data_IF_333860714091
#
_entry.id   IF_333860714091
#
_cell.length_a   1.000
_cell.length_b   1.000
_cell.length_c   1.000
_cell.angle_alpha   90.00
_cell.angle_beta   90.00
_cell.angle_gamma   90.00
#
_symmetry.space_group_name_H-M   'P 1'
#
loop_
_entity.id
_entity.type
_entity.pdbx_description
1 polymer ?
#
# COMPACT_ATOMS: atom_id res chain seq x y z
N UNK A 1 -7.68 -17.07 64.20
CA UNK A 1 -8.84 -16.13 63.71
C UNK A 1 -8.53 -15.93 62.56
N UNK A 2 -7.90 -16.54 61.45
CA UNK A 2 -9.46 -17.10 60.42
C UNK A 2 -9.43 -16.35 59.00
N UNK A 3 -8.75 -16.71 57.95
CA UNK A 3 -9.07 -15.76 56.80
C UNK A 3 -10.00 -15.26 56.42
N UNK A 4 -10.28 -14.11 55.14
CA UNK A 4 -11.42 -14.29 54.35
C UNK A 4 -10.59 -13.68 53.11
N UNK A 5 -10.30 -14.84 52.27
CA UNK A 5 -9.35 -14.58 50.59
C UNK A 5 -10.50 -14.53 49.30
N UNK A 6 -11.46 -13.67 49.22
CA UNK A 6 -12.48 -13.70 47.84
C UNK A 6 -11.87 -13.80 46.88
N UNK A 7 -12.19 -15.10 46.27
CA UNK A 7 -11.86 -15.37 45.13
C UNK A 7 -12.60 -14.53 44.19
N UNK A 8 -11.77 -13.85 43.07
CA UNK A 8 -12.55 -13.75 42.24
C UNK A 8 -12.90 -14.20 40.99
N UNK A 9 -14.29 -15.11 40.59
CA UNK A 9 -14.15 -16.28 39.79
C UNK A 9 -14.03 -15.63 38.54
N UNK A 10 -13.31 -16.44 37.67
CA UNK A 10 -12.74 -16.56 36.09
C UNK A 10 -13.97 -16.64 35.73
N UNK A 11 -14.83 -16.27 34.97
CA UNK A 11 -16.29 -15.78 33.88
C UNK A 11 -15.51 -16.58 32.92
N UNK A 12 -15.25 -17.78 32.87
CA UNK A 12 -15.63 -17.95 31.38
C UNK A 12 -16.71 -18.16 30.59
N UNK A 13 -16.50 -16.62 30.08
CA UNK A 13 -17.49 -16.10 28.89
C UNK A 13 -17.82 -17.74 28.04
N UNK A 14 -18.51 -18.79 28.48
CA UNK A 14 -19.48 -19.31 27.14
C UNK A 14 -19.68 -18.93 26.08
N UNK A 15 -19.07 -18.53 24.75
CA UNK A 15 -20.23 -18.04 23.57
C UNK A 15 -20.51 -19.35 23.24
N UNK A 16 -22.52 -19.50 23.71
CA UNK A 16 -23.09 -19.77 23.29
C UNK A 16 -23.09 -19.83 21.47
N UNK A 17 -22.60 -20.62 20.99
CA UNK A 17 -23.17 -20.63 19.35
C UNK A 17 -24.45 -20.72 19.02
N UNK A 18 -25.29 -19.50 18.82
CA UNK A 18 -26.46 -19.54 19.00
C UNK A 18 -27.05 -20.47 17.30
N UNK A 19 -27.46 -21.67 17.42
CA UNK A 19 -27.72 -22.53 16.78
C UNK A 19 -28.32 -22.12 15.38
N UNK A 20 -27.86 -21.68 14.08
CA UNK A 20 -28.73 -20.82 12.89
C UNK A 20 -29.75 -22.01 12.64
N UNK A 21 -30.96 -21.57 13.18
CA UNK A 21 -32.58 -21.75 12.70
C UNK A 21 -32.40 -21.95 11.36
N UNK A 22 -32.00 -23.35 11.24
CA UNK A 22 -32.33 -23.94 9.38
C UNK A 22 -33.66 -23.34 9.28
N UNK A 23 -33.94 -22.49 8.75
CA UNK A 23 -34.85 -22.07 7.85
C UNK A 23 -35.29 -23.12 6.82
N UNK A 24 -36.25 -24.22 7.02
CA UNK A 24 -36.84 -25.44 6.26
C UNK A 24 -37.42 -24.82 4.82
N UNK A 25 -36.63 -24.29 3.79
CA UNK A 25 -36.77 -24.34 2.69
C UNK A 25 -37.91 -25.44 2.05
N UNK A 26 -38.78 -25.29 1.44
CA UNK A 26 -39.72 -26.30 1.47
C UNK A 26 -38.84 -27.58 0.49
N UNK A 27 -39.69 -29.16 0.26
CA UNK A 27 -39.07 -29.76 -0.31
C UNK A 27 -39.34 -29.30 -1.91
N UNK A 28 -37.67 -29.44 -2.86
CA UNK A 28 -37.31 -29.50 -3.70
C UNK A 28 -36.47 -30.71 -3.82
N UNK A 29 -36.56 -31.27 -4.60
CA UNK A 29 -35.82 -32.51 -4.40
C UNK A 29 -34.66 -32.39 -5.23
N UNK A 30 -33.78 -32.25 -4.57
CA UNK A 30 -31.83 -32.17 -5.04
C UNK A 30 -31.46 -34.00 -5.11
N UNK A 31 -30.90 -34.26 -5.84
CA UNK A 31 -30.45 -35.29 -5.76
C UNK A 31 -29.72 -35.99 -4.94
N UNK A 32 -29.77 -37.18 -4.13
CA UNK A 32 -28.80 -37.72 -3.24
C UNK A 32 -27.63 -37.51 -4.01
N UNK A 33 -26.44 -36.92 -4.03
CA UNK A 33 -25.14 -36.98 -4.40
C UNK A 33 -24.86 -38.33 -3.40
N UNK A 34 -23.99 -39.08 -4.29
CA UNK A 34 -22.98 -40.37 -3.52
C UNK A 34 -22.38 -39.73 -2.65
N UNK A 35 -22.69 -40.33 -1.42
CA UNK A 35 -22.00 -40.59 -0.39
C UNK A 35 -20.76 -41.08 -0.58
N UNK A 36 -19.01 -39.90 -0.80
CA UNK A 36 -18.17 -40.11 -1.18
C UNK A 36 -17.70 -40.78 -0.19
N UNK A 37 -17.05 -42.26 -0.22
CA UNK A 37 -16.14 -42.59 0.88
C UNK A 37 -14.86 -41.66 1.55
N UNK A 38 -14.70 -41.50 3.06
CA UNK A 38 -13.94 -40.39 3.54
C UNK A 38 -12.44 -40.91 3.01
N UNK A 39 -12.54 -42.21 3.25
CA UNK A 39 -10.78 -43.05 2.93
C UNK A 39 -10.12 -42.72 1.05
N UNK A 40 -11.24 -42.26 0.14
CA UNK A 40 -10.74 -42.16 -0.90
C UNK A 40 -10.54 -40.72 -1.20
N UNK A 41 -10.87 -39.70 -0.28
CA UNK A 41 -10.72 -38.22 -0.39
C UNK A 41 -9.03 -38.15 0.22
N UNK A 42 -8.78 -38.65 1.17
CA UNK A 42 -7.33 -38.71 1.91
C UNK A 42 -6.08 -39.20 0.75
N UNK A 43 -6.35 -40.47 0.12
CA UNK A 43 -6.04 -40.83 -0.69
C UNK A 43 -5.57 -39.97 -1.87
N UNK A 44 -7.07 -39.23 -2.39
CA UNK A 44 -6.64 -37.97 -3.63
C UNK A 44 -5.77 -36.50 -2.61
N UNK A 45 -6.47 -36.00 -1.76
CA UNK A 45 -5.65 -35.27 -1.04
C UNK A 45 -3.61 -35.54 -1.08
N UNK A 46 -3.31 -36.78 -0.31
CA UNK A 46 -2.19 -37.00 -0.39
C UNK A 46 -1.80 -37.49 -1.61
N UNK A 47 -1.69 -37.58 -2.98
CA UNK A 47 -1.59 -38.13 -3.90
C UNK A 47 -1.59 -36.54 -4.75
N UNK A 48 -2.32 -35.62 -4.52
CA UNK A 48 -1.63 -34.03 -4.89
C UNK A 48 -0.72 -33.92 -4.22
N UNK A 49 -0.74 -33.49 -3.14
CA UNK A 49 0.62 -32.80 -2.40
C UNK A 49 1.99 -33.39 -2.70
N UNK A 50 2.00 -34.88 -3.06
CA UNK A 50 3.16 -35.32 -3.70
C UNK A 50 3.15 -34.86 -4.67
N UNK A 51 2.64 -35.01 -6.03
CA UNK A 51 2.60 -34.40 -7.11
C UNK A 51 3.29 -32.86 -7.09
N UNK A 52 2.60 -32.39 -6.32
CA UNK A 52 2.78 -30.28 -6.11
C UNK A 52 4.16 -30.89 -5.33
N UNK A 53 5.08 -31.42 -4.39
CA UNK A 53 6.14 -31.36 -4.02
C UNK A 53 7.04 -31.68 -4.94
N UNK A 54 6.65 -33.08 -5.71
CA UNK A 54 8.05 -33.17 -7.07
C UNK A 54 7.95 -32.00 -7.89
N UNK A 55 6.87 -31.61 -8.37
CA UNK A 55 6.79 -30.19 -9.20
C UNK A 55 7.60 -28.80 -8.77
N UNK A 56 7.64 -28.70 -7.54
CA UNK A 56 8.33 -27.86 -6.99
C UNK A 56 10.21 -28.10 -6.67
N UNK A 57 10.04 -29.44 -6.39
CA UNK A 57 11.72 -29.82 -6.49
C UNK A 57 12.27 -29.91 -7.93
N UNK A 58 11.64 -29.87 -8.91
CA UNK A 58 11.67 -30.01 -10.54
C UNK A 58 11.82 -28.28 -11.05
N UNK A 59 10.96 -27.74 -10.43
CA UNK A 59 11.10 -26.12 -10.58
C UNK A 59 12.33 -25.23 -10.12
N UNK A 60 12.98 -25.63 -8.69
CA UNK A 60 14.17 -25.20 -8.33
C UNK A 60 15.32 -25.87 -8.66
N UNK A 61 15.18 -27.36 -9.66
CA UNK A 61 16.51 -28.17 -9.96
C UNK A 61 16.75 -26.93 -11.21
N UNK A 62 15.80 -26.75 -12.11
CA UNK A 62 15.98 -26.27 -13.61
C UNK A 62 15.93 -24.69 -13.21
N UNK A 63 16.25 -23.79 -12.28
CA UNK A 63 16.51 -22.59 -11.73
C UNK A 63 18.16 -22.73 -11.52
N UNK A 64 18.19 -24.02 -10.47
CA UNK A 64 19.74 -24.17 -10.56
C UNK A 64 20.68 -24.68 -11.63
N UNK A 65 20.18 -25.28 -13.12
CA UNK A 65 20.96 -25.56 -13.51
C UNK A 65 21.21 -24.04 -14.59
N UNK A 66 20.40 -23.02 -14.79
CA UNK A 66 20.62 -21.83 -15.52
C UNK A 66 21.83 -21.26 -15.33
N UNK A 67 22.20 -21.43 -14.01
CA UNK A 67 23.24 -20.26 -13.70
C UNK A 67 24.92 -20.17 -14.15
N UNK A 68 24.92 -21.37 -14.90
CA UNK A 68 26.55 -21.81 -15.36
C UNK A 68 26.87 -21.60 -17.02
N UNK A 69 25.70 -20.51 -17.87
CA UNK A 69 25.87 -20.62 -18.81
C UNK A 69 26.06 -18.97 -19.62
N UNK A 70 26.07 -17.74 -19.02
CA UNK A 70 25.98 -16.54 -18.58
C UNK A 70 27.54 -16.09 -18.23
N UNK A 71 29.03 -15.99 -18.85
CA UNK A 71 30.06 -15.41 -19.24
C UNK A 71 30.61 -14.14 -20.21
N UNK A 72 29.80 -13.21 -20.09
CA UNK A 72 30.22 -12.23 -21.23
C UNK A 72 31.50 -11.74 -21.12
N UNK A 73 32.34 -12.08 -22.12
CA UNK A 73 33.52 -11.82 -21.97
C UNK A 73 33.88 -9.66 -22.35
N UNK A 74 34.31 -9.07 -21.69
CA UNK A 74 34.24 -7.93 -21.74
C UNK A 74 35.38 -7.58 -22.67
N UNK A 75 35.71 -7.25 -23.65
CA UNK A 75 36.51 -6.50 -24.62
C UNK A 75 36.77 -5.49 -23.90
N UNK A 76 38.00 -4.93 -23.95
CA UNK A 76 38.53 -4.10 -23.48
C UNK A 76 38.15 -2.97 -24.25
N UNK A 77 37.93 -1.44 -24.00
CA UNK A 77 38.00 -0.49 -24.50
C UNK A 77 38.74 0.31 -24.41
N UNK A 78 39.39 1.35 -25.52
CA UNK A 78 40.91 1.89 -25.34
C UNK A 78 40.82 3.60 -24.58
N UNK A 79 41.75 3.66 -23.59
CA UNK A 79 41.67 4.84 -23.04
C UNK A 79 41.58 5.93 -23.96
N UNK A 80 40.90 6.91 -24.25
CA UNK A 80 41.08 8.37 -24.70
C UNK A 80 41.65 9.34 -23.53
N UNK A 81 43.42 9.72 -23.52
CA UNK A 81 44.08 10.81 -22.89
C UNK A 81 43.41 12.10 -23.14
N UNK A 82 41.67 12.41 -22.33
CA UNK A 82 41.70 14.13 -22.74
C UNK A 82 42.69 14.54 -21.47
N UNK A 83 42.99 15.97 -22.16
CA UNK A 83 43.95 16.38 -21.42
C UNK A 83 43.14 17.75 -21.09
N UNK A 84 42.98 17.57 -19.97
CA UNK A 84 41.50 18.55 -19.00
C UNK A 84 42.33 20.02 -18.79
N UNK A 85 41.96 21.24 -19.29
CA UNK A 85 41.90 22.05 -19.02
C UNK A 85 41.63 22.68 -17.30
N UNK A 86 42.95 23.25 -16.42
CA UNK A 86 42.27 23.27 -15.53
C UNK A 86 41.04 24.34 -15.43
N UNK A 87 39.82 23.81 -15.02
CA UNK A 87 38.76 25.22 -14.78
C UNK A 87 38.54 25.36 -12.94
N UNK A 88 39.09 26.78 -13.02
CA UNK A 88 38.48 27.30 -12.11
C UNK A 88 36.94 27.02 -11.07
N UNK A 89 37.57 26.63 -9.99
CA UNK A 89 36.33 25.80 -9.14
C UNK A 89 35.98 27.25 -8.35
N UNK A 90 35.29 27.73 -8.80
CA UNK A 90 34.55 28.76 -8.17
C UNK A 90 33.74 28.40 -6.94
N UNK A 91 34.48 27.84 -5.70
CA UNK A 91 33.63 28.07 -4.96
C UNK A 91 32.33 29.01 -4.67
N UNK A 92 31.41 28.69 -4.76
CA UNK A 92 29.93 29.53 -4.51
C UNK A 92 29.75 28.87 -3.26
N UNK A 93 30.19 29.52 -1.85
CA UNK A 93 29.48 29.41 -1.05
C UNK A 93 28.46 29.48 -0.75
N UNK A 94 27.37 28.72 -0.60
CA UNK A 94 25.94 28.64 -0.80
C UNK A 94 25.34 29.10 0.56
N UNK A 95 24.66 30.20 0.43
CA UNK A 95 24.00 30.74 1.85
C UNK A 95 23.79 29.50 2.51
N UNK A 96 23.60 29.09 4.22
CA UNK A 96 23.48 28.26 4.98
C UNK A 96 21.90 27.84 4.36
N UNK A 97 21.59 26.36 4.14
CA UNK A 97 20.13 26.20 4.26
C UNK A 97 19.33 26.33 5.27
N UNK A 98 18.34 27.09 4.73
CA UNK A 98 17.55 27.60 5.83
C UNK A 98 16.77 26.07 6.78
N UNK A 99 17.21 25.94 8.04
CA UNK A 99 16.73 24.88 8.90
C UNK A 99 15.59 24.64 8.44
N UNK A 100 15.33 23.43 8.49
CA UNK A 100 14.00 22.64 8.01
C UNK A 100 13.54 22.90 9.13
N UNK A 101 12.59 23.95 9.32
CA UNK A 101 11.15 24.25 9.92
C UNK A 101 10.44 23.06 9.87
N UNK A 102 10.38 21.75 10.40
CA UNK A 102 9.72 20.90 10.98
C UNK A 102 8.34 21.42 10.76
N UNK A 103 7.79 21.54 9.66
CA UNK A 103 6.40 21.55 9.29
C UNK A 103 5.23 20.97 10.52
N UNK A 104 5.10 22.09 11.22
CA UNK A 104 3.73 21.69 12.69
C UNK A 104 2.63 21.03 11.75
N UNK A 105 2.27 19.90 12.35
CA UNK A 105 0.83 19.14 11.24
C UNK A 105 -0.27 20.44 11.10
N UNK A 106 -0.68 20.85 9.85
CA UNK A 106 -1.77 21.65 9.59
C UNK A 106 -2.74 21.46 10.17
N UNK A 107 -3.04 21.97 11.41
CA UNK A 107 -4.13 21.89 11.93
C UNK A 107 -5.16 22.50 11.17
N UNK A 108 -5.88 21.44 10.72
CA UNK A 108 -6.95 21.35 9.49
C UNK A 108 -8.15 22.25 10.55
N UNK A 109 -8.05 23.10 10.13
CA UNK A 109 -9.55 24.24 10.54
C UNK A 109 -10.76 23.92 11.17
N UNK A 110 -10.83 23.35 12.32
CA UNK A 110 -11.57 22.36 13.24
C UNK A 110 -12.90 22.69 12.26
N UNK A 111 -13.86 22.39 11.72
CA UNK A 111 -15.09 22.99 11.39
C UNK A 111 -15.92 21.67 12.20
N UNK A 112 -16.27 22.31 13.44
CA UNK A 112 -17.62 22.05 14.27
C UNK A 112 -17.90 20.86 13.82
N UNK A 113 -18.31 20.38 15.23
CA UNK A 113 -19.13 18.76 15.75
C UNK A 113 -19.95 17.61 14.53
N UNK A 114 -18.94 16.81 14.54
CA UNK A 114 -19.16 15.55 13.55
C UNK A 114 -17.89 15.81 12.60
N UNK A 115 -16.94 15.12 12.74
CA UNK A 115 -16.14 14.88 11.07
C UNK A 115 -16.64 14.29 10.32
N UNK A 116 -17.19 14.99 9.67
CA UNK A 116 -18.05 14.01 8.57
C UNK A 116 -17.18 14.10 6.69
N UNK A 117 -17.30 13.03 6.27
CA UNK A 117 -15.90 13.26 5.00
C UNK A 117 -17.70 14.20 4.01
N UNK A 118 -17.29 14.77 3.52
CA UNK A 118 -18.45 15.42 2.05
C UNK A 118 -17.98 14.60 0.68
N UNK A 119 -19.09 14.46 -0.62
CA UNK A 119 -18.99 13.62 -1.48
C UNK A 119 -17.67 13.98 -2.07
N UNK A 120 -16.83 13.34 -2.61
CA UNK A 120 -15.66 13.52 -3.99
C UNK A 120 -16.23 14.31 -4.98
N UNK A 121 -15.46 15.61 -4.81
CA UNK A 121 -15.60 16.44 -6.20
C UNK A 121 -15.73 15.87 -7.76
N UNK A 122 -16.56 16.29 -8.28
CA UNK A 122 -16.82 15.50 -9.77
C UNK A 122 -15.87 15.11 -10.55
N UNK A 123 -14.74 16.66 -10.54
CA UNK A 123 -13.80 17.14 -11.82
C UNK A 123 -12.62 17.95 -10.56
N UNK A 124 -11.72 17.51 -10.61
CA UNK A 124 -10.17 18.45 -10.11
C UNK A 124 -9.25 18.83 -11.25
N UNK A 125 -9.23 17.80 -12.52
CA UNK A 125 -8.63 18.49 -13.46
C UNK A 125 -9.30 18.43 -15.09
N UNK A 126 -9.14 19.46 -15.70
CA UNK A 126 -9.69 19.12 -17.00
C UNK A 126 -9.72 17.74 -17.68
N UNK A 127 -8.53 17.15 -17.45
CA UNK A 127 -8.10 15.79 -17.87
C UNK A 127 -8.25 14.68 -17.14
N UNK A 128 -8.85 13.70 -16.93
CA UNK A 128 -9.44 12.61 -16.19
C UNK A 128 -7.79 12.05 -15.93
N UNK A 129 -6.98 11.36 -14.62
CA UNK A 129 -5.95 10.56 -14.69
C UNK A 129 -6.37 9.64 -15.40
N UNK A 130 -5.28 9.35 -16.34
CA UNK A 130 -4.93 7.49 -16.86
C UNK A 130 -5.55 6.87 -15.63
N UNK A 131 -6.37 5.92 -15.19
CA UNK A 131 -6.12 4.59 -14.41
C UNK A 131 -5.80 3.25 -15.12
N UNK A 132 -4.46 2.84 -14.37
CA UNK A 132 -3.96 1.05 -14.61
C UNK A 132 -4.71 0.84 -13.65
N UNK A 133 -4.67 -1.18 -13.87
CA UNK A 133 -5.00 -1.87 -13.08
C UNK A 133 -3.71 -3.00 -12.55
N UNK A 134 -2.37 -2.27 -12.72
CA UNK A 134 -1.47 -2.37 -12.18
C UNK A 134 -1.54 -1.99 -10.42
N UNK A 135 -0.61 -3.20 -9.75
CA UNK A 135 -0.81 -3.11 -8.22
C UNK A 135 -1.88 -4.24 -7.97
N UNK A 136 -1.78 -3.97 -6.11
CA UNK A 136 -2.91 -5.17 -5.82
C UNK A 136 -4.36 -4.68 -6.35
N UNK A 137 -5.13 -5.18 -6.62
CA UNK A 137 -6.36 -5.21 -7.11
C UNK A 137 -7.41 -5.26 -5.81
N UNK A 138 -7.11 -5.50 -4.76
CA UNK A 138 -7.97 -5.12 -3.32
C UNK A 138 -7.60 -4.02 -2.79
N UNK A 139 -6.92 -3.13 -3.19
CA UNK A 139 -6.28 -1.68 -2.69
C UNK A 139 -7.20 -0.72 -4.02
N UNK A 140 -7.09 -1.09 -5.10
CA UNK A 140 -8.00 -0.33 -6.01
C UNK A 140 -6.90 -0.33 -7.44
N UNK A 141 -7.31 0.95 -8.38
CA UNK A 141 -6.85 1.25 -9.68
C UNK A 141 -5.67 2.04 -8.79
N UNK A 142 -4.85 1.80 -10.07
CA UNK A 142 -3.59 2.77 -9.70
C UNK A 142 -2.93 3.97 -10.93
N UNK A 143 -2.73 5.19 -10.97
CA UNK A 143 -2.72 6.03 -11.23
C UNK A 143 -0.41 6.62 -11.74
N UNK A 144 -0.75 7.48 -11.99
CA UNK A 144 0.79 8.03 -12.25
C UNK A 144 1.29 7.50 -13.42
N UNK A 145 3.05 7.35 -13.78
CA UNK A 145 3.30 6.78 -14.55
C UNK A 145 4.64 5.86 -13.80
N UNK A 146 4.52 4.73 -14.97
CA UNK A 146 6.02 3.84 -14.72
C UNK A 146 7.08 4.55 -14.89
N UNK A 147 8.39 4.30 -13.74
CA UNK A 147 8.36 3.00 -12.83
C UNK A 147 7.62 3.35 -11.49
N UNK A 148 6.86 4.16 -11.31
CA UNK A 148 6.21 4.55 -10.07
C UNK A 148 5.09 4.94 -10.37
N UNK A 149 3.76 3.99 -9.79
CA UNK A 149 2.82 4.55 -9.48
C UNK A 149 2.06 4.56 -8.11
N UNK A 150 0.65 4.93 -7.68
CA UNK A 150 0.38 5.10 -6.86
C UNK A 150 -1.17 4.51 -6.84
N UNK A 151 -1.69 3.15 -5.97
CA UNK A 151 -2.77 3.12 -5.71
C UNK A 151 -3.81 3.28 -4.78
N UNK A 152 -4.63 2.57 -4.55
CA UNK A 152 -5.80 2.95 -3.91
C UNK A 152 -7.33 3.83 -4.84
N UNK A 153 -7.03 4.24 -5.83
CA UNK A 153 -7.97 4.97 -6.83
C UNK A 153 -9.55 4.45 -7.41
N UNK A 154 -11.04 4.94 -6.97
CA UNK A 154 -11.76 4.37 -7.91
C UNK A 154 -11.62 4.94 -9.65
N UNK A 155 -12.83 4.54 -10.33
CA UNK A 155 -12.90 5.21 -11.56
C UNK A 155 -14.00 5.91 -11.54
N UNK A 156 -14.78 6.49 -12.90
CA UNK A 156 -13.64 6.97 -13.23
C UNK A 156 -12.73 8.23 -13.17
N UNK A 157 -12.31 9.15 -12.53
CA UNK A 157 -11.89 10.31 -11.94
C UNK A 157 -10.89 10.34 -10.94
N UNK A 158 -10.00 9.17 -10.98
CA UNK A 158 -9.35 8.56 -9.78
C UNK A 158 -9.84 9.20 -8.68
N UNK A 159 -10.76 9.19 -8.04
CA UNK A 159 -11.66 9.42 -6.68
C UNK A 159 -10.60 8.23 -5.63
N UNK A 160 -9.78 9.23 -4.82
CA UNK A 160 -9.39 8.29 -3.60
C UNK A 160 -10.68 8.32 -2.37
N UNK A 161 -10.98 7.38 -1.78
CA UNK A 161 -11.61 6.95 -0.84
C UNK A 161 -11.11 7.64 0.33
N UNK A 162 -11.79 8.34 1.55
CA UNK A 162 -11.47 8.82 2.74
C UNK A 162 -12.24 8.29 3.61
N UNK A 163 -11.87 8.44 4.87
CA UNK A 163 -12.67 7.61 6.50
C UNK A 163 -13.17 6.64 6.19
N UNK A 164 -14.43 6.31 6.50
CA UNK A 164 -14.84 5.43 6.73
C UNK A 164 -15.03 4.32 5.05
N UNK A 165 -15.35 5.17 3.91
CA UNK A 165 -15.03 4.58 2.89
C UNK A 165 -14.11 3.75 2.20
N UNK A 166 -13.06 4.82 3.18
CA UNK A 166 -11.58 4.19 2.65
C UNK A 166 -11.56 2.35 3.66
N UNK A 167 -11.78 2.08 4.91
CA UNK A 167 -11.62 0.74 5.09
C UNK A 167 -12.95 0.16 4.74
N UNK A 168 -13.71 0.18 3.74
CA UNK A 168 -14.77 -0.51 3.17
C UNK A 168 -14.32 -1.26 2.25
N UNK A 169 -13.14 -1.52 2.21
CA UNK A 169 -12.71 -2.22 1.04
C UNK A 169 -11.61 -3.52 2.05
N UNK A 170 -11.04 -3.01 3.29
CA UNK A 170 -10.09 -3.57 4.21
C UNK A 170 -11.32 -4.34 5.52
N UNK A 171 -12.96 -5.22 4.86
CA UNK A 171 -13.77 -4.93 5.76
C UNK A 171 -13.41 -6.17 6.75
N UNK A 172 -12.39 -7.19 6.73
CA UNK A 172 -11.78 -7.65 7.37
C UNK A 172 -11.27 -8.01 8.70
N UNK A 173 -10.39 -6.21 8.80
CA UNK A 173 -9.43 -5.82 9.07
C UNK A 173 -9.99 -5.73 10.26
N UNK A 174 -11.51 -5.04 10.32
CA UNK A 174 -11.85 -3.90 11.89
C UNK A 174 -11.22 -2.75 12.16
N UNK A 175 -10.64 -2.40 11.14
CA UNK A 175 -9.82 -0.75 11.23
C UNK A 175 -10.48 0.21 11.34
N UNK A 176 -11.53 1.63 12.01
CA UNK A 176 -12.50 2.07 11.43
C UNK A 176 -11.73 3.53 11.40
N UNK A 177 -10.65 3.43 10.56
CA UNK A 177 -10.13 4.64 10.03
C UNK A 177 -10.49 6.05 10.60
N UNK A 178 -10.13 6.54 12.11
CA UNK A 178 -11.16 7.66 12.67
C UNK A 178 -10.24 9.12 12.11
N UNK A 179 -10.84 10.11 12.19
CA UNK A 179 -10.23 11.26 11.96
C UNK A 179 -9.05 11.60 12.86
N UNK A 180 -8.08 11.65 12.58
CA UNK A 180 -6.61 11.91 13.08
C UNK A 180 -6.55 13.60 13.68
N UNK A 181 -5.47 14.10 13.81
CA UNK A 181 -4.73 15.05 13.81
C UNK A 181 -4.27 15.85 12.91
N UNK A 182 -3.77 14.73 11.87
CA UNK A 182 -3.72 15.11 10.49
C UNK A 182 -4.65 14.72 9.25
N UNK A 183 -5.97 14.43 9.66
CA UNK A 183 -6.87 14.68 9.10
C UNK A 183 -7.45 13.16 8.75
N UNK A 184 -8.36 12.89 7.73
CA UNK A 184 -9.25 11.81 7.42
C UNK A 184 -7.84 10.95 6.86
N UNK A 185 -8.03 9.55 7.04
CA UNK A 185 -6.87 8.58 6.87
C UNK A 185 -7.79 8.14 5.07
N UNK A 186 -6.84 7.99 4.06
CA UNK A 186 -7.24 7.50 2.97
C UNK A 186 -5.97 6.14 2.37
N UNK A 187 -6.33 4.77 2.21
CA UNK A 187 -5.47 3.90 2.42
C UNK A 187 -5.00 4.27 0.54
N UNK A 188 -3.54 4.21 0.84
CA UNK A 188 -3.25 3.91 -0.52
C UNK A 188 -2.13 3.12 -0.36
N UNK A 189 -0.91 2.55 -2.00
CA UNK A 189 -0.42 2.05 -2.01
C UNK A 189 0.71 2.67 -3.14
N UNK A 190 1.57 2.32 -2.61
CA UNK A 190 2.97 2.99 -3.08
C UNK A 190 3.70 1.57 -4.33
N UNK A 191 3.35 2.10 -5.96
CA UNK A 191 3.92 0.78 -6.09
C UNK A 191 5.23 1.21 -7.39
N UNK A 192 6.33 0.00 -6.87
CA UNK A 192 7.93 0.65 -7.45
C UNK A 192 8.04 -0.56 -8.27
N UNK A 193 8.11 -0.08 -9.57
CA UNK A 193 8.52 -1.59 -10.82
C UNK A 193 10.21 -1.87 -10.51
N UNK A 194 10.89 -2.76 -10.98
CA UNK A 194 12.22 -3.19 -11.15
C UNK A 194 12.69 -2.23 -11.48
N UNK A 195 14.59 -2.05 -11.43
CA UNK A 195 15.27 -1.38 -11.99
C UNK A 195 15.22 0.13 -10.93
N UNK A 196 14.21 0.79 -10.24
CA UNK A 196 14.25 1.95 -9.54
C UNK A 196 15.29 1.22 -8.43
N UNK A 197 16.43 2.46 -8.45
CA UNK A 197 17.77 2.00 -7.15
C UNK A 197 17.82 3.36 -6.37
N UNK A 198 16.83 4.21 -6.34
CA UNK A 198 17.19 5.29 -5.44
C UNK A 198 15.91 5.93 -4.79
N UNK A 199 16.15 6.81 -4.11
CA UNK A 199 14.88 7.29 -3.37
C UNK A 199 13.91 7.56 -3.83
N UNK A 200 12.35 7.04 -3.82
CA UNK A 200 11.11 7.50 -4.46
C UNK A 200 10.25 8.62 -3.22
N UNK A 201 10.48 9.88 -4.09
CA UNK A 201 9.66 10.89 -3.03
C UNK A 201 8.14 10.63 -3.45
N UNK A 202 7.27 10.75 -2.60
CA UNK A 202 5.95 10.83 -2.64
C UNK A 202 5.24 12.03 -1.82
N UNK A 203 4.70 12.81 -2.10
CA UNK A 203 4.08 14.25 -1.69
C UNK A 203 3.00 15.08 -2.01
N UNK A 204 1.96 15.42 -1.48
CA UNK A 204 1.27 15.82 -1.84
C UNK A 204 0.66 17.11 -1.12
N UNK A 205 -0.56 17.90 -2.14
CA UNK A 205 -0.97 19.42 -1.11
C UNK A 205 -2.56 19.18 -1.88
N UNK A 206 -3.32 19.80 -0.87
CA UNK A 206 -4.71 20.61 -1.34
C UNK A 206 -4.63 21.39 -2.73
N UNK A 207 -5.45 21.37 -3.56
CA UNK A 207 -4.79 22.07 -4.80
C UNK A 207 -5.70 23.30 -4.60
N UNK A 208 -6.19 23.87 -3.49
CA UNK A 208 -7.36 25.47 -3.29
C UNK A 208 -6.28 25.84 -2.34
N UNK A 209 -5.82 25.29 -1.57
CA UNK A 209 -5.22 25.75 -0.44
C UNK A 209 -4.11 25.82 0.06
N UNK A 210 -3.36 25.01 -0.98
CA UNK A 210 -2.00 24.28 -1.15
C UNK A 210 -1.66 24.08 0.29
N UNK A 211 -2.16 23.58 1.10
CA UNK A 211 -1.71 22.67 2.75
C UNK A 211 -1.01 21.18 2.18
N UNK A 212 -0.07 21.35 2.48
CA UNK A 212 0.84 19.62 2.33
C UNK A 212 -0.88 18.61 3.21
N UNK A 213 -0.66 17.22 1.93
CA UNK A 213 -0.85 16.34 2.61
C UNK A 213 -0.01 15.65 3.74
N UNK A 214 -0.21 14.69 4.33
CA UNK A 214 0.43 13.84 5.75
C UNK A 214 0.55 12.43 4.91
N UNK A 215 1.29 12.01 4.95
CA UNK A 215 1.94 10.60 4.63
C UNK A 215 2.50 9.54 5.77
N UNK A 216 2.02 8.62 6.26
CA UNK A 216 2.09 7.49 6.74
C UNK A 216 2.37 6.17 6.17
N UNK A 217 3.46 5.07 6.73
CA UNK A 217 3.20 3.63 5.71
C UNK A 217 2.96 3.11 7.23
N UNK A 218 2.41 1.92 6.53
CA UNK A 218 2.32 0.60 7.93
C UNK A 218 3.42 -0.28 7.26
N UNK A 219 3.80 -0.91 8.42
CA UNK A 219 4.96 -2.28 8.28
C UNK A 219 4.34 -3.58 7.56
N UNK A 220 4.69 -4.49 6.74
CA UNK A 220 3.70 -5.50 6.27
C UNK A 220 3.29 -6.42 7.45
N UNK A 221 2.20 -6.81 6.82
CA UNK A 221 1.30 -7.60 8.41
C UNK A 221 1.60 -7.16 9.27
N UNK A 222 1.24 -5.68 9.19
CA UNK A 222 0.56 -4.63 10.82
C UNK A 222 -0.28 -4.22 9.90
N UNK A 223 -1.63 -4.44 10.24
CA UNK A 223 -2.52 -3.44 9.85
C UNK A 223 -2.83 -2.17 11.36
N UNK A 224 -2.97 -1.09 11.20
CA UNK A 224 -3.25 -0.23 11.78
C UNK A 224 -2.81 1.30 12.04
N UNK A 225 -2.47 2.28 13.08
CA UNK A 225 -2.23 3.15 12.65
C UNK A 225 -0.27 2.82 12.44
N UNK A 226 0.11 4.18 11.36
CA UNK A 226 1.42 4.21 10.54
C UNK A 226 2.45 4.69 11.60
N UNK A 227 3.78 4.29 11.90
CA UNK A 227 4.95 4.49 12.63
C UNK A 227 5.00 5.77 12.65
N UNK A 228 5.01 6.60 11.37
CA UNK A 228 5.73 8.07 11.35
C UNK A 228 4.92 8.34 10.34
N UNK A 229 4.58 9.50 10.70
CA UNK A 229 3.68 10.51 9.70
C UNK A 229 4.31 11.40 9.19
N UNK A 230 4.66 11.68 7.86
CA UNK A 230 5.60 13.34 7.48
C UNK A 230 4.51 14.09 6.03
N UNK A 231 5.39 14.80 5.67
CA UNK A 231 4.45 15.88 4.69
C UNK A 231 5.01 15.41 3.22
N UNK A 232 5.66 14.57 3.20
CA UNK A 232 6.99 13.72 2.03
C UNK A 232 7.12 12.41 2.67
N UNK A 233 6.49 11.49 1.99
CA UNK A 233 7.43 10.01 2.14
C UNK A 233 8.68 9.94 1.24
N UNK A 234 9.48 9.56 1.75
CA UNK A 234 11.14 9.10 0.85
C UNK A 234 11.19 7.49 1.64
N UNK A 235 11.13 6.75 -0.19
CA UNK A 235 11.37 5.22 0.42
C UNK A 235 12.76 5.17 -0.61
N UNK A 236 13.59 4.07 -0.13
CA UNK A 236 14.77 3.45 -1.17
C UNK A 236 14.31 2.14 -1.17
N UNK A 237 13.79 1.49 -2.88
CA UNK A 237 13.34 0.36 -2.78
C UNK A 237 14.71 -0.77 -2.47
N UNK A 238 15.99 0.05 -2.86
CA UNK A 238 17.45 -1.04 -2.69
C UNK A 238 17.29 -1.07 -1.24
N UNK A 239 17.21 -0.13 -0.26
CA UNK A 239 17.43 -0.87 0.83
C UNK A 239 16.20 0.24 1.88
N UNK A 240 15.07 -0.75 2.10
CA UNK A 240 13.88 -0.01 2.09
C UNK A 240 13.81 0.19 3.98
N UNK A 241 13.67 1.31 4.51
CA UNK A 241 13.47 1.31 6.09
C UNK A 241 12.59 0.68 6.51
N UNK A 242 11.29 0.31 5.95
CA UNK A 242 10.04 -0.08 6.23
C UNK A 242 10.23 -1.72 4.90
N UNK A 243 10.07 -2.90 5.29
CA UNK A 243 9.96 -3.82 4.69
C UNK A 243 8.40 -3.33 3.49
N UNK A 244 9.01 -4.29 2.10
CA UNK A 244 7.44 -4.12 1.00
C UNK A 244 6.22 -5.11 1.49
N UNK A 245 5.56 -4.44 1.66
CA UNK A 245 4.23 -5.47 1.77
C UNK A 245 3.79 -6.36 0.99
N UNK A 246 4.45 -6.54 -0.50
CA UNK A 246 4.68 -7.71 -0.86
C UNK A 246 5.18 -7.39 -2.15
N UNK A 247 5.84 -8.27 -2.83
CA UNK A 247 6.10 -8.36 -4.66
C UNK A 247 5.90 -8.84 -5.34
N UNK A 248 5.48 -8.04 -6.44
CA UNK A 248 5.15 -8.94 -7.52
C UNK A 248 6.12 -9.55 -8.78
N UNK A 249 6.60 -10.02 -9.89
CA UNK A 249 7.67 -10.44 -10.46
C UNK A 249 8.24 -9.25 -10.51
N UNK A 250 7.80 -8.39 -11.24
CA UNK A 250 8.14 -6.72 -11.91
C UNK A 250 8.51 -5.39 -10.81
N UNK A 251 7.45 -5.94 -9.37
CA UNK A 251 6.70 -4.83 -8.89
C UNK A 251 7.00 -5.05 -7.55
N UNK A 252 7.58 -4.01 -6.68
CA UNK A 252 7.13 -4.12 -4.92
C UNK A 252 5.59 -2.62 -4.49
N UNK A 253 5.80 -3.49 -3.62
CA UNK A 253 4.62 -2.50 -3.32
C UNK A 253 4.59 -1.95 -1.52
N UNK A 254 4.25 -1.35 -1.15
CA UNK A 254 4.22 -0.78 0.38
C UNK A 254 2.97 -0.07 0.16
N UNK A 255 2.36 -0.22 1.53
CA UNK A 255 0.73 0.16 2.19
C UNK A 255 1.28 1.53 2.94
N UNK A 256 0.57 2.12 2.99
CA UNK A 256 0.33 3.27 3.87
C UNK A 256 -1.74 3.87 3.46
N UNK A 257 -1.29 5.52 4.15
CA UNK A 257 -2.70 6.13 3.97
C UNK A 257 -1.76 7.57 3.91
N UNK A 258 -2.69 8.49 3.20
CA UNK A 258 -2.71 9.81 2.99
C UNK A 258 -3.77 10.12 4.07
N UNK A 259 -3.27 11.86 4.70
CA UNK A 259 -4.26 11.96 5.27
C UNK A 259 -4.58 13.04 5.28
N UNK A 260 -5.69 13.00 4.62
CA UNK A 260 -6.64 14.44 3.83
C UNK A 260 -7.19 15.49 4.96
N UNK A 261 -7.40 16.73 4.39
CA UNK A 261 -8.20 17.25 5.83
C UNK A 261 -9.92 17.64 5.60
N UNK A 262 -10.28 16.49 4.06
CA UNK A 262 -11.64 16.61 4.04
C UNK A 262 -12.01 15.80 2.52
N UNK A 263 -13.28 16.03 1.98
CA UNK A 263 -13.48 16.20 0.53
C UNK A 263 -12.89 17.28 -0.22
N UNK A 264 -12.47 16.76 -1.30
CA UNK A 264 -11.54 18.00 -2.36
C UNK A 264 -10.78 17.47 -3.43
N UNK A 265 -10.42 18.52 -4.11
CA UNK A 265 -9.13 18.32 -4.79
C UNK A 265 -8.16 18.50 -4.42
N UNK A 266 -6.84 17.06 -5.01
CA UNK A 266 -5.60 17.55 -4.63
C UNK A 266 -4.57 16.69 -5.23
N UNK A 267 -3.53 17.61 -5.28
CA UNK A 267 -2.47 17.55 -6.40
C UNK A 267 -1.19 16.13 -5.59
N UNK A 268 -1.20 15.32 -6.00
CA UNK A 268 -0.02 14.33 -5.67
C UNK A 268 0.92 14.52 -7.02
N UNK A 269 2.37 14.24 -6.07
CA UNK A 269 3.79 14.54 -6.97
C UNK A 269 4.39 13.35 -6.05
N UNK A 270 4.98 12.34 -7.32
CA UNK A 270 6.24 11.65 -7.20
C UNK A 270 7.36 11.57 -7.89
N UNK A 271 8.91 11.32 -7.52
CA UNK A 271 9.75 11.70 -7.58
C UNK A 271 10.58 10.70 -8.03
N UNK A 272 11.41 10.27 -8.60
CA UNK A 272 12.85 9.29 -8.33
C UNK A 272 13.89 9.76 -9.55
N UNK A 273 14.89 8.91 -9.34
CA UNK A 273 16.15 8.90 -10.54
C UNK A 273 15.28 8.79 -11.60
N UNK A 274 15.56 9.88 -12.59
CA UNK A 274 15.19 9.49 -13.92
C UNK A 274 13.80 9.84 -14.10
N UNK A 275 13.26 10.18 -12.94
CA UNK A 275 11.80 11.17 -13.08
C UNK A 275 10.87 11.33 -12.63
N UNK A 276 9.95 12.23 -12.69
CA UNK A 276 8.33 12.39 -11.65
C UNK A 276 7.26 12.84 -12.26
N UNK A 277 6.40 12.56 -11.67
CA UNK A 277 4.95 13.13 -12.02
C UNK A 277 4.09 14.12 -10.94
N UNK A 278 3.21 14.71 -11.53
CA UNK A 278 2.25 15.24 -11.22
C UNK A 278 0.71 15.25 -11.23
N UNK A 279 0.19 14.40 -10.50
CA UNK A 279 -1.24 14.71 -11.04
C UNK A 279 -2.68 15.20 -10.04
N UNK A 280 -3.25 15.55 -10.07
CA UNK A 280 -5.08 16.18 -9.72
C UNK A 280 -5.36 14.83 -9.47
N UNK A 281 -6.00 14.65 -8.43
CA UNK A 281 -6.91 13.63 -8.06
C UNK A 281 -8.41 13.91 -7.29
N UNK A 282 -9.04 13.70 -7.37
CA UNK A 282 -10.57 13.73 -6.16
C UNK A 282 -10.50 13.11 -4.85
N UNK A 283 -10.85 13.85 -3.74
CA UNK A 283 -11.68 12.78 -2.62
C UNK A 283 -12.61 13.16 -2.17
N UNK A 284 -13.07 11.51 -1.26
CA UNK A 284 -14.37 12.35 -0.60
C UNK A 284 -15.27 10.66 -0.02
N UNK A 285 -16.12 10.79 0.56
CA UNK A 285 -16.75 9.53 0.68
C UNK A 285 -17.49 9.02 -0.45
#
# INVERSE_FOLDING_TARGET
MSEDQPDTHRGDDEMEVTDLRTRRLAAGGFPRLPSICPQSWQRLILGLSLVLLVAVLLANLLTRTGALHGRPSALASPTATAMASPTQVVVLSLPPSPASSQLAPTVVPNSSVGHAVGPAPAKCSQESPALTVDGNPSVGMAIGKAPVLVGGFRGPYATLPVGPAASANLNDSGWTAPYTLYGWPAFIELIVHTGVTGPVTLSGRDAHTGYPLWFGFVMAGVWGAPHEVTPTFSLDPGNPAIPAGGSGGLEQFWYGYAFLPGAGCYTLSTSWPGGSWQITVSAGA
#
